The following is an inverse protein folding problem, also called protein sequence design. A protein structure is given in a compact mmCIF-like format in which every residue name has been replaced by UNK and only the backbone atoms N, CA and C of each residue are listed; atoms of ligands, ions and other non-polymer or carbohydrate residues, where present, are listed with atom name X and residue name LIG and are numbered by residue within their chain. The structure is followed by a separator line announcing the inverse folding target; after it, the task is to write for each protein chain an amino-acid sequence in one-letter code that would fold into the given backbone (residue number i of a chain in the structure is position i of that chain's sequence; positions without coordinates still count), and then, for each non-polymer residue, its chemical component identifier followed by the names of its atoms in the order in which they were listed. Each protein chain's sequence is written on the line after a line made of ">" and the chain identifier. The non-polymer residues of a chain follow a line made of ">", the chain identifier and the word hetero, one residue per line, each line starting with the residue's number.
data_IF_018344222122
#
_entry.id   IF_018344222122
#
_cell.length_a   1.000
_cell.length_b   1.000
_cell.length_c   1.000
_cell.angle_alpha   90.00
_cell.angle_beta   90.00
_cell.angle_gamma   90.00
#
_symmetry.space_group_name_H-M   'P 1'
#
loop_
_entity.id
_entity.type
_entity.pdbx_description
1 polymer ?
#
# COMPACT_ATOMS: atom_id res chain seq x y z
N UNK A 1 40.03 -13.78 -3.58
CA UNK A 1 38.87 -14.95 -3.24
C UNK A 1 37.44 -14.03 -3.28
N UNK A 2 36.89 -14.33 -4.65
CA UNK A 2 35.62 -13.59 -4.94
C UNK A 2 34.29 -13.88 -3.90
N UNK A 3 33.71 -12.92 -3.38
CA UNK A 3 32.60 -13.16 -2.77
C UNK A 3 31.75 -14.18 -3.47
N UNK A 4 30.98 -15.42 -3.07
CA UNK A 4 29.87 -16.01 -3.82
C UNK A 4 28.46 -15.00 -3.23
N UNK A 5 28.10 -14.46 -4.70
CA UNK A 5 26.77 -13.32 -4.54
C UNK A 5 25.69 -15.04 -4.17
N UNK A 6 25.01 -14.78 -2.83
CA UNK A 6 24.49 -15.37 -2.59
C UNK A 6 23.10 -15.57 -3.25
N UNK A 7 22.87 -15.76 -4.29
CA UNK A 7 21.33 -15.33 -5.11
C UNK A 7 20.33 -16.19 -4.95
N UNK A 8 19.35 -16.22 -4.24
CA UNK A 8 18.62 -17.14 -3.70
C UNK A 8 17.29 -15.87 -4.48
N UNK A 9 16.40 -16.51 -5.24
CA UNK A 9 15.12 -16.08 -5.82
C UNK A 9 14.67 -15.32 -4.61
N UNK A 10 14.13 -13.74 -5.46
CA UNK A 10 13.27 -13.12 -4.58
C UNK A 10 11.67 -13.40 -4.82
N UNK A 11 10.54 -13.42 -3.73
CA UNK A 11 9.26 -13.89 -3.60
C UNK A 11 8.57 -12.39 -3.44
N UNK A 12 7.60 -12.04 -4.33
CA UNK A 12 6.68 -11.07 -4.50
C UNK A 12 5.51 -11.18 -3.85
N UNK A 13 4.86 -10.88 -3.45
CA UNK A 13 3.37 -10.85 -3.31
C UNK A 13 2.79 -9.52 -3.60
N UNK A 14 1.87 -9.87 -4.38
CA UNK A 14 0.77 -9.05 -4.84
C UNK A 14 -0.76 -8.73 -3.61
N UNK A 15 -1.17 -8.31 -3.20
CA UNK A 15 -2.11 -7.80 -2.47
C UNK A 15 -3.11 -7.11 -3.47
N UNK A 16 -4.43 -6.92 -3.48
CA UNK A 16 -5.48 -6.71 -3.93
C UNK A 16 -5.79 -5.38 -2.82
N UNK A 17 -6.16 -3.56 -3.21
CA UNK A 17 -6.75 -2.87 -2.52
C UNK A 17 -7.57 -2.16 -3.12
N UNK A 18 -8.52 -2.30 -4.07
CA UNK A 18 -9.45 -1.74 -4.90
C UNK A 18 -10.56 -1.53 -3.81
N UNK A 19 -11.47 -0.56 -4.18
CA UNK A 19 -12.31 0.24 -3.20
C UNK A 19 -13.50 -0.96 -2.50
N UNK A 20 -13.87 -2.20 -3.51
CA UNK A 20 -14.43 -3.24 -3.19
C UNK A 20 -14.07 -4.35 -2.49
N UNK A 21 -12.47 -4.56 -2.19
CA UNK A 21 -11.67 -5.35 -1.80
C UNK A 21 -11.60 -5.30 -0.40
N UNK A 22 -11.79 -6.43 0.21
CA UNK A 22 -11.32 -6.72 1.49
C UNK A 22 -10.45 -6.52 2.64
N UNK A 23 -10.46 -5.13 3.16
CA UNK A 23 -9.52 -4.64 4.11
C UNK A 23 -8.47 -5.34 4.55
N UNK A 24 -8.49 -6.90 4.79
CA UNK A 24 -8.08 -8.22 5.40
C UNK A 24 -7.12 -8.68 4.69
N UNK A 25 -7.47 -8.18 3.13
CA UNK A 25 -6.37 -9.26 2.39
C UNK A 25 -5.01 -8.79 2.40
N UNK A 26 -4.43 -7.70 3.27
CA UNK A 26 -3.24 -7.04 3.78
C UNK A 26 -2.60 -7.88 4.64
N UNK A 27 -3.61 -8.19 6.06
CA UNK A 27 -3.61 -8.98 6.66
C UNK A 27 -3.44 -10.94 6.86
N UNK A 28 -3.88 -11.13 5.67
CA UNK A 28 -3.76 -12.87 5.56
C UNK A 28 -2.44 -13.09 4.65
N UNK A 29 -1.77 -11.90 4.20
CA UNK A 29 -0.48 -11.79 3.69
C UNK A 29 0.82 -11.72 4.34
N UNK A 30 -0.06 -10.75 5.68
CA UNK A 30 1.17 -10.48 6.70
C UNK A 30 1.35 -11.65 7.38
N UNK A 31 0.09 -12.09 7.63
CA UNK A 31 0.64 -13.15 9.00
C UNK A 31 1.09 -14.52 8.02
N UNK A 32 0.77 -14.89 6.97
CA UNK A 32 0.53 -16.32 6.30
C UNK A 32 1.84 -16.53 5.15
N UNK A 33 2.13 -15.83 4.52
CA UNK A 33 2.96 -15.48 3.15
C UNK A 33 4.16 -15.71 3.82
N UNK A 34 5.41 -16.34 2.92
CA UNK A 34 6.92 -15.92 2.68
C UNK A 34 7.31 -15.52 1.51
N UNK A 35 7.17 -14.56 1.57
CA UNK A 35 7.42 -13.70 0.65
C UNK A 35 8.63 -12.70 1.28
N UNK A 36 9.51 -11.63 0.39
CA UNK A 36 10.21 -10.57 0.68
C UNK A 36 9.59 -9.65 0.80
N UNK A 37 8.73 -9.38 -0.47
CA UNK A 37 7.63 -8.23 -0.06
C UNK A 37 6.45 -8.45 -0.55
N UNK A 38 5.99 -7.18 -0.38
CA UNK A 38 4.00 -7.37 -0.21
C UNK A 38 4.11 -5.60 -0.77
N UNK A 39 3.14 -5.79 -2.37
CA UNK A 39 3.13 -4.38 -3.07
C UNK A 39 1.96 -5.04 -2.94
N UNK A 40 1.06 -3.58 -3.04
CA UNK A 40 -0.39 -3.46 -3.26
C UNK A 40 -0.71 -2.04 -4.36
N UNK A 41 -1.84 -1.95 -4.87
CA UNK A 41 -2.35 -0.41 -5.20
C UNK A 41 -3.47 -0.35 -4.36
N UNK A 42 -4.39 0.70 -3.84
CA UNK A 42 -4.77 1.51 -3.68
C UNK A 42 -5.54 2.27 -4.26
N UNK A 43 -5.11 2.86 -4.97
CA UNK A 43 -5.26 4.24 -5.81
C UNK A 43 -6.20 3.98 -7.05
N UNK A 44 -7.22 3.96 -7.26
CA UNK A 44 -7.98 3.13 -8.36
C UNK A 44 -8.36 4.22 -9.13
N UNK A 45 -8.69 4.39 -10.47
CA UNK A 45 -9.14 5.49 -11.21
C UNK A 45 -10.11 5.54 -11.03
N UNK A 46 -11.39 5.16 -10.40
CA UNK A 46 -12.24 5.95 -9.70
C UNK A 46 -11.98 6.99 -8.81
N UNK A 47 -11.06 6.75 -8.01
CA UNK A 47 -10.83 7.52 -6.44
C UNK A 47 -10.07 8.82 -7.45
N UNK A 48 -9.17 8.63 -8.35
CA UNK A 48 -8.32 9.69 -9.59
C UNK A 48 -9.25 10.28 -10.17
N UNK A 49 -10.26 9.89 -10.26
CA UNK A 49 -11.26 10.85 -11.72
C UNK A 49 -12.42 11.63 -10.56
N UNK A 50 -12.34 10.96 -9.24
CA UNK A 50 -13.80 11.78 -8.48
C UNK A 50 -13.18 12.50 -7.97
N UNK A 51 -11.41 12.83 -7.20
CA UNK A 51 -10.64 14.25 -6.49
C UNK A 51 -10.44 14.98 -7.94
N UNK A 52 -10.23 14.21 -9.23
CA UNK A 52 -9.88 15.40 -9.86
C UNK A 52 -11.39 16.23 -10.06
N UNK A 53 -12.38 15.99 -10.13
CA UNK A 53 -13.82 16.00 -10.22
C UNK A 53 -13.77 17.56 -9.24
N UNK A 54 -13.62 17.12 -7.81
CA UNK A 54 -14.05 17.83 -6.63
C UNK A 54 -12.89 18.93 -6.66
N UNK A 55 -11.59 18.37 -7.61
CA UNK A 55 -10.59 19.99 -7.21
C UNK A 55 -11.57 20.99 -8.46
N UNK A 56 -11.80 20.28 -9.59
CA UNK A 56 -12.47 21.29 -10.85
C UNK A 56 -13.34 22.11 -10.33
N UNK A 57 -14.44 21.70 -9.43
CA UNK A 57 -15.48 21.87 -9.08
C UNK A 57 -14.94 23.23 -7.63
N UNK A 58 -13.78 22.78 -6.86
CA UNK A 58 -13.00 23.98 -6.36
C UNK A 58 -12.64 24.99 -6.80
N UNK A 59 -12.18 25.28 -7.86
CA UNK A 59 -12.01 26.21 -8.80
C UNK A 59 -13.00 27.06 -8.90
N UNK A 60 -14.27 26.59 -9.43
CA UNK A 60 -15.51 27.52 -9.43
C UNK A 60 -16.60 27.85 -8.03
N UNK A 61 -16.09 27.15 -6.47
CA UNK A 61 -16.58 27.42 -5.49
C UNK A 61 -14.98 27.38 -3.96
N UNK A 62 -14.41 28.44 -3.90
CA UNK A 62 -13.56 28.18 -2.80
C UNK A 62 -14.21 27.71 -1.64
N UNK A 63 -15.41 27.46 -1.16
CA UNK A 63 -16.32 27.15 0.22
C UNK A 63 -16.14 25.74 0.24
N UNK A 64 -15.94 24.90 -0.52
CA UNK A 64 -15.75 23.80 -0.15
C UNK A 64 -14.56 23.35 0.45
N UNK A 65 -14.94 22.37 1.69
CA UNK A 65 -14.18 22.37 2.85
C UNK A 65 -13.02 20.84 1.89
N UNK A 66 -12.05 20.91 1.82
CA UNK A 66 -10.82 19.98 1.75
C UNK A 66 -11.42 18.62 2.16
N UNK A 67 -11.94 18.02 1.88
CA UNK A 67 -11.66 16.17 2.24
C UNK A 67 -10.65 15.87 1.84
N UNK A 68 -9.95 14.56 2.89
CA UNK A 68 -8.31 14.48 2.58
C UNK A 68 -7.58 13.87 1.20
N UNK A 69 -6.78 14.11 0.62
CA UNK A 69 -6.18 13.77 -0.34
C UNK A 69 -6.07 12.26 -0.80
N UNK A 70 -5.69 11.52 0.20
CA UNK A 70 -5.41 9.73 0.45
C UNK A 70 -6.65 9.02 0.11
N UNK A 71 -6.19 7.55 0.32
CA UNK A 71 -7.18 6.31 -0.38
C UNK A 71 -7.49 6.00 1.39
N UNK A 72 -8.93 5.54 1.62
CA UNK A 72 -9.34 5.39 3.00
C UNK A 72 -9.21 3.98 3.44
N UNK A 73 -9.53 3.16 2.05
CA UNK A 73 -9.28 1.62 2.09
C UNK A 73 -7.92 1.69 2.54
N UNK A 74 -6.82 2.35 1.93
CA UNK A 74 -5.10 2.10 2.31
C UNK A 74 -4.84 2.61 3.81
N UNK A 75 -5.53 3.51 4.08
CA UNK A 75 -5.33 3.42 5.59
C UNK A 75 -5.93 2.44 6.63
N UNK A 76 -6.98 2.27 6.50
CA UNK A 76 -8.02 1.14 6.74
C UNK A 76 -7.35 -0.44 6.65
N UNK A 77 -6.82 -0.95 5.63
CA UNK A 77 -5.96 -2.16 5.30
C UNK A 77 -4.94 -2.25 6.03
N UNK A 78 -4.13 -0.99 6.24
CA UNK A 78 -2.58 -0.55 6.56
C UNK A 78 -3.04 -0.80 7.88
N UNK A 79 -4.01 -0.65 9.36
CA UNK A 79 -4.19 -0.27 10.04
C UNK A 79 -4.72 -1.55 10.85
N UNK A 80 -5.26 -2.41 9.75
CA UNK A 80 -5.93 -3.65 10.17
C UNK A 80 -4.32 -4.86 10.51
N UNK A 81 -3.55 -4.52 9.32
CA UNK A 81 -2.27 -5.52 8.87
C UNK A 81 -0.81 -5.28 9.85
N UNK A 82 -1.14 -3.56 10.62
CA UNK A 82 0.20 -3.43 11.25
C UNK A 82 0.51 -4.55 12.52
N UNK A 83 0.00 -4.73 12.69
CA UNK A 83 0.79 -6.02 14.46
C UNK A 83 1.17 -7.03 13.73
N UNK A 84 0.69 -7.87 12.88
CA UNK A 84 1.27 -9.18 11.90
C UNK A 84 2.25 -8.38 10.89
N UNK A 85 2.12 -7.18 10.38
CA UNK A 85 3.85 -6.76 9.79
C UNK A 85 4.96 -6.52 10.79
N UNK A 86 4.62 -5.67 11.92
CA UNK A 86 5.71 -5.97 12.72
C UNK A 86 6.18 -6.89 13.48
N UNK A 87 5.16 -7.80 13.86
CA UNK A 87 5.37 -9.04 14.42
C UNK A 87 6.13 -9.40 13.16
N UNK A 88 6.16 -9.89 11.61
CA UNK A 88 6.86 -9.84 10.89
C UNK A 88 8.27 -9.75 10.35
N UNK A 89 8.50 -8.29 10.34
CA UNK A 89 9.86 -7.63 10.56
C UNK A 89 10.37 -8.10 11.77
N UNK A 90 10.12 -8.08 13.16
CA UNK A 90 10.85 -8.68 14.23
C UNK A 90 11.38 -10.05 13.63
N UNK A 91 10.77 -10.71 12.88
CA UNK A 91 11.29 -12.38 12.99
C UNK A 91 12.20 -12.43 12.04
N UNK A 92 11.85 -11.57 10.88
CA UNK A 92 12.99 -11.76 10.03
C UNK A 92 14.27 -10.74 10.05
N UNK A 93 14.30 -10.21 11.47
CA UNK A 93 15.59 -9.60 11.60
C UNK A 93 15.56 -8.30 10.65
N UNK A 94 14.61 -7.38 10.03
CA UNK A 94 14.88 -7.10 8.79
C UNK A 94 14.97 -5.46 8.91
N UNK A 95 16.26 -5.75 9.16
CA UNK A 95 17.21 -4.19 8.88
C UNK A 95 17.34 -3.27 7.66
N UNK A 96 15.94 -3.10 7.05
CA UNK A 96 15.74 -2.72 5.55
C UNK A 96 15.59 -3.62 4.79
N UNK A 97 13.91 -3.77 4.14
CA UNK A 97 13.51 -4.37 3.43
C UNK A 97 12.05 -3.93 3.65
N UNK A 98 12.26 -3.44 2.20
CA UNK A 98 11.15 -2.00 2.04
C UNK A 98 9.46 -2.68 1.64
N UNK A 99 8.88 -2.32 2.12
CA UNK A 99 6.97 -2.22 1.71
C UNK A 99 6.99 -1.08 0.80
N UNK A 100 7.03 -1.71 -0.65
CA UNK A 100 6.87 -0.61 -1.33
C UNK A 100 5.59 -0.27 -1.84
N UNK A 101 4.80 0.85 -1.28
CA UNK A 101 4.14 1.43 -1.75
C UNK A 101 4.19 2.40 -2.73
N UNK A 102 3.68 2.03 -4.05
CA UNK A 102 3.62 2.71 -5.38
C UNK A 102 2.86 3.76 -5.01
N UNK A 103 3.59 5.19 -4.47
CA UNK A 103 3.19 6.59 -4.48
C UNK A 103 3.13 6.92 -6.25
N UNK A 104 2.76 6.75 -7.00
CA UNK A 104 2.74 7.06 -8.19
C UNK A 104 2.66 9.08 -8.00
N UNK A 105 3.14 9.47 -8.25
CA UNK A 105 3.32 11.28 -8.39
C UNK A 105 1.86 12.27 -8.81
N UNK A 106 1.36 12.82 -7.69
CA UNK A 106 0.54 13.61 -7.83
C UNK A 106 0.62 14.38 -8.55
N UNK A 107 0.46 14.45 -10.03
CA UNK A 107 0.62 15.55 -10.49
C UNK A 107 -0.31 16.65 -10.06
#
# INVERSE_FOLDING_TARGET
>A
MGSQINSRPVRVASVSGAITDMVENLVELAKNADVDFIVGDWLSEYNMATRGMLKARRADSPSLEAAPAFEQKFVDSFQCALPDLAARCQRRGMRHRTFISTYTKAC
#
